data_IF_463865764033
#
_entry.id   IF_463865764033
#
_cell.length_a   1.000
_cell.length_b   1.000
_cell.length_c   1.000
_cell.angle_alpha   90.00
_cell.angle_beta   90.00
_cell.angle_gamma   90.00
#
_symmetry.space_group_name_H-M   'P 1'
#
loop_
_entity.id
_entity.type
_entity.pdbx_description
1 polymer ?
#
# COMPACT_ATOMS: atom_id res chain seq x y z
N UNK A 1 0.16 -29.36 0.49
CA UNK A 1 1.25 -29.65 1.24
C UNK A 1 1.34 -28.52 2.62
N UNK A 2 1.09 -29.25 4.08
CA UNK A 2 1.43 -27.94 4.78
C UNK A 2 2.54 -27.98 5.24
N UNK A 3 2.73 -26.26 5.41
CA UNK A 3 3.88 -26.27 5.70
C UNK A 3 3.89 -25.65 7.78
N UNK A 4 5.63 -26.36 8.03
CA UNK A 4 5.57 -25.93 9.60
C UNK A 4 6.10 -24.48 9.74
N UNK A 5 6.65 -23.99 10.77
CA UNK A 5 7.11 -22.79 11.43
C UNK A 5 8.93 -23.17 10.71
N UNK A 6 9.41 -24.30 10.68
CA UNK A 6 10.91 -24.09 10.20
C UNK A 6 10.56 -24.04 8.56
N UNK A 7 9.81 -24.15 7.82
CA UNK A 7 9.61 -24.10 6.47
C UNK A 7 9.79 -22.62 6.16
N UNK A 8 8.80 -21.80 6.91
CA UNK A 8 8.70 -20.21 6.85
C UNK A 8 10.07 -19.63 6.76
N UNK A 9 11.21 -19.74 7.40
CA UNK A 9 12.69 -19.17 6.95
C UNK A 9 13.27 -19.30 5.86
N UNK A 10 12.89 -20.32 5.08
CA UNK A 10 13.30 -20.27 3.81
C UNK A 10 12.31 -20.25 2.60
N UNK A 11 10.97 -19.23 3.11
CA UNK A 11 9.90 -19.36 1.84
C UNK A 11 10.16 -18.10 1.72
N UNK A 12 10.18 -17.75 0.21
CA UNK A 12 10.17 -16.00 -0.58
C UNK A 12 8.65 -15.96 -0.35
N UNK A 13 8.82 -14.28 -0.23
CA UNK A 13 7.49 -13.66 -0.30
C UNK A 13 7.61 -12.77 -1.58
N UNK A 14 6.71 -13.38 -2.87
CA UNK A 14 6.84 -12.63 -4.16
C UNK A 14 5.25 -11.88 -4.47
N UNK A 15 5.74 -10.94 -5.38
CA UNK A 15 4.47 -10.33 -5.81
C UNK A 15 3.18 -11.05 -6.77
N UNK A 16 1.80 -10.60 -6.35
CA UNK A 16 0.91 -11.26 -7.16
C UNK A 16 0.68 -12.67 -6.53
N UNK A 17 -0.22 -13.08 -7.20
CA UNK A 17 -0.87 -14.60 -7.05
C UNK A 17 -0.04 -15.93 -8.18
N UNK A 18 0.07 -16.97 -7.54
CA UNK A 18 0.49 -17.89 -8.40
C UNK A 18 -0.24 -19.45 -8.59
N UNK A 19 -0.21 -20.36 -9.67
CA UNK A 19 -0.68 -21.13 -9.97
C UNK A 19 -0.37 -22.27 -8.95
N UNK A 20 0.69 -22.42 -8.82
CA UNK A 20 1.40 -23.76 -7.74
C UNK A 20 2.41 -23.14 -6.65
N UNK A 21 2.50 -23.62 -5.68
CA UNK A 21 3.50 -23.49 -4.83
C UNK A 21 4.80 -23.54 -5.36
N UNK A 22 5.74 -24.70 -6.22
CA UNK A 22 6.64 -24.10 -6.98
C UNK A 22 6.99 -23.32 -7.69
N UNK A 23 5.72 -22.10 -7.97
CA UNK A 23 6.32 -20.85 -8.90
C UNK A 23 6.44 -19.87 -8.48
N UNK A 24 6.21 -19.66 -6.81
CA UNK A 24 6.59 -18.55 -5.69
C UNK A 24 5.25 -18.63 -4.97
N UNK A 25 5.48 -17.74 -4.10
CA UNK A 25 4.43 -17.70 -2.98
C UNK A 25 4.06 -16.10 -2.39
N UNK A 26 2.56 -15.65 -2.59
CA UNK A 26 2.64 -14.11 -2.16
C UNK A 26 2.03 -14.78 -0.52
N UNK A 27 1.91 -13.24 0.76
CA UNK A 27 1.58 -13.64 1.82
C UNK A 27 0.58 -14.69 2.10
N UNK A 28 -0.43 -14.50 1.37
CA UNK A 28 -2.00 -15.45 1.76
C UNK A 28 -2.06 -16.90 1.28
N UNK A 29 -0.98 -16.95 0.48
CA UNK A 29 -0.45 -18.60 -0.32
C UNK A 29 0.22 -19.65 0.80
N UNK A 30 1.05 -18.84 1.59
CA UNK A 30 2.14 -19.32 2.54
C UNK A 30 0.88 -19.98 3.77
N UNK A 31 -0.02 -18.68 3.86
CA UNK A 31 -0.63 -18.37 5.14
C UNK A 31 -1.88 -19.59 4.90
N UNK A 32 -2.12 -20.10 3.55
CA UNK A 32 -3.63 -21.28 3.41
C UNK A 32 -2.32 -22.56 3.63
N UNK A 33 -1.40 -22.48 3.37
CA UNK A 33 -0.44 -24.14 3.19
C UNK A 33 -0.03 -24.12 4.38
N UNK A 34 0.30 -22.95 5.26
CA UNK A 34 0.74 -22.97 7.10
C UNK A 34 -0.78 -23.61 7.58
N UNK A 35 -1.74 -23.07 7.37
CA UNK A 35 -3.17 -23.33 7.83
C UNK A 35 -3.59 -25.13 7.39
N UNK A 36 -2.73 -25.45 6.15
CA UNK A 36 -3.29 -26.92 6.36
C UNK A 36 -4.68 -26.68 4.77
N UNK A 37 -4.99 -25.57 4.23
CA UNK A 37 -5.98 -25.55 3.56
C UNK A 37 -5.09 -25.39 2.17
N UNK A 38 -6.02 -25.38 0.59
CA UNK A 38 -5.56 -25.56 -0.72
C UNK A 38 -4.99 -24.27 -0.90
N UNK A 39 -3.78 -24.21 -1.89
CA UNK A 39 -3.01 -23.47 -2.37
C UNK A 39 -3.98 -22.42 -2.82
N UNK A 40 -3.92 -21.29 -2.34
CA UNK A 40 -4.72 -20.13 -2.60
C UNK A 40 -4.03 -18.56 -1.61
N UNK A 41 -4.22 -17.58 -2.56
CA UNK A 41 -4.55 -16.29 -2.21
C UNK A 41 -5.05 -15.79 -1.21
N UNK A 42 -6.73 -16.53 -1.54
CA UNK A 42 -7.55 -16.21 -0.64
C UNK A 42 -8.19 -17.49 0.63
N UNK A 43 -7.39 -17.09 1.07
CA UNK A 43 -7.59 -18.34 2.34
C UNK A 43 -8.87 -18.49 3.02
N UNK A 44 -9.83 -19.19 3.48
CA UNK A 44 -10.72 -19.48 4.31
C UNK A 44 -10.97 -19.16 6.05
N UNK A 45 -9.70 -19.11 6.28
CA UNK A 45 -8.99 -19.15 7.58
C UNK A 45 -8.72 -17.59 8.24
N UNK A 46 -8.69 -17.04 7.08
CA UNK A 46 -8.33 -15.33 7.08
C UNK A 46 -9.47 -14.57 6.54
N UNK A 47 -10.02 -13.49 7.78
CA UNK A 47 -11.05 -12.28 7.46
C UNK A 47 -10.70 -12.01 5.95
N UNK A 48 -11.94 -11.72 5.28
CA UNK A 48 -11.60 -11.15 3.99
C UNK A 48 -11.10 -10.13 4.33
N UNK A 49 -11.11 -9.20 5.03
CA UNK A 49 -10.33 -7.75 5.32
C UNK A 49 -9.15 -7.55 5.41
N UNK A 50 -8.73 -8.93 6.29
CA UNK A 50 -7.57 -8.85 6.10
C UNK A 50 -6.42 -9.52 5.18
N UNK A 51 -7.02 -10.06 4.44
CA UNK A 51 -6.83 -10.36 3.58
C UNK A 51 -6.71 -9.99 2.02
N UNK A 52 -7.46 -8.78 1.75
CA UNK A 52 -7.51 -8.00 0.97
C UNK A 52 -6.16 -6.82 1.59
N UNK A 53 -6.17 -6.42 2.61
CA UNK A 53 -5.02 -5.32 2.94
C UNK A 53 -3.72 -6.31 2.84
N UNK A 54 -3.76 -7.82 3.23
CA UNK A 54 -2.00 -8.36 3.01
C UNK A 54 -2.01 -8.46 1.70
N UNK A 55 -2.76 -8.72 0.52
CA UNK A 55 -2.51 -8.63 -1.06
C UNK A 55 -2.18 -7.58 -1.60
N UNK A 56 -3.20 -6.65 -0.91
CA UNK A 56 -2.55 -4.95 -1.59
C UNK A 56 -1.25 -4.58 -0.95
N UNK A 57 -1.05 -4.66 0.16
CA UNK A 57 0.21 -4.23 1.11
C UNK A 57 1.54 -5.24 0.11
N UNK A 58 1.26 -6.75 0.13
CA UNK A 58 2.23 -7.71 -0.47
C UNK A 58 2.70 -7.17 -1.89
N UNK A 59 1.60 -7.05 -3.15
CA UNK A 59 1.81 -6.37 -4.31
C UNK A 59 2.46 -5.40 -4.19
N UNK A 60 1.82 -4.21 -3.56
CA UNK A 60 2.53 -2.61 -3.33
C UNK A 60 3.49 -2.29 -2.95
N UNK A 61 4.51 -3.55 -2.93
CA UNK A 61 5.84 -3.31 -1.91
C UNK A 61 6.43 -3.52 -3.14
N UNK A 62 8.08 -2.90 -3.01
CA UNK A 62 9.00 -2.73 -4.33
C UNK A 62 9.66 -3.63 -4.36
N UNK A 63 9.89 -4.92 -3.54
CA UNK A 63 11.01 -5.84 -3.56
C UNK A 63 10.83 -6.77 -2.66
N UNK A 64 11.18 -8.11 -3.19
CA UNK A 64 11.02 -9.26 -2.41
C UNK A 64 11.60 -9.36 -0.47
N UNK A 65 12.52 -8.64 -1.41
CA UNK A 65 13.37 -8.32 -0.04
C UNK A 65 12.39 -7.39 0.75
N UNK A 66 11.76 -6.44 0.36
CA UNK A 66 10.89 -5.95 1.40
C UNK A 66 9.81 -6.41 1.86
N UNK A 67 9.46 -7.37 1.25
CA UNK A 67 7.90 -8.50 1.23
C UNK A 67 8.37 -9.39 2.05
N UNK A 68 9.86 -9.67 2.54
CA UNK A 68 10.02 -10.87 3.61
C UNK A 68 9.66 -10.20 5.24
N UNK A 69 9.34 -9.25 5.41
CA UNK A 69 9.08 -8.62 6.33
C UNK A 69 7.74 -9.31 6.74
N UNK A 70 6.51 -9.30 5.74
CA UNK A 70 4.98 -9.47 6.11
C UNK A 70 5.45 -11.00 6.64
N UNK A 71 6.53 -12.13 6.58
CA UNK A 71 6.48 -13.60 7.56
C UNK A 71 6.05 -13.43 8.70
N UNK A 72 6.42 -12.07 9.67
CA UNK A 72 5.98 -12.55 10.80
C UNK A 72 4.30 -12.38 11.33
N UNK A 73 3.55 -12.30 9.73
CA UNK A 73 2.31 -12.23 9.58
C UNK A 73 1.26 -13.84 9.57
N UNK A 74 2.42 -14.85 9.21
CA UNK A 74 2.32 -16.01 8.55
C UNK A 74 1.47 -16.66 9.69
N UNK A 75 1.91 -16.63 11.10
CA UNK A 75 1.46 -17.60 12.16
C UNK A 75 0.03 -16.75 13.07
N UNK A 76 -0.16 -15.62 12.36
CA UNK A 76 -1.03 -14.28 13.21
C UNK A 76 -2.00 -14.38 12.60
N UNK A 77 -2.43 -15.05 11.21
CA UNK A 77 -3.62 -14.46 10.25
C UNK A 77 -4.75 -15.55 10.33
N UNK A 78 -3.99 -17.26 10.33
CA UNK A 78 -5.06 -18.16 10.70
C UNK A 78 -5.54 -18.02 11.88
N UNK A 79 -7.48 -18.38 11.73
CA UNK A 79 -8.33 -18.02 12.33
C UNK A 79 -8.73 -16.23 13.05
N UNK A 80 -8.68 -15.54 11.84
CA UNK A 80 -8.76 -14.36 12.02
C UNK A 80 -10.29 -14.16 11.70
N UNK A 81 -10.66 -14.99 10.80
CA UNK A 81 -12.22 -15.28 9.96
C UNK A 81 -12.87 -15.35 11.08
N UNK A 82 -13.79 -14.66 12.12
CA UNK A 82 -14.84 -14.64 13.10
C UNK A 82 -15.90 -14.15 12.87
N UNK A 83 -16.36 -13.77 11.63
CA UNK A 83 -17.33 -13.49 10.92
C UNK A 83 -17.74 -11.90 10.64
N UNK A 84 -18.67 -11.01 10.17
CA UNK A 84 -18.99 -10.26 9.43
C UNK A 84 -19.07 -9.18 10.25
N UNK A 85 -19.56 -8.80 11.57
CA UNK A 85 -19.52 -8.17 12.47
C UNK A 85 -17.95 -7.22 12.61
N UNK A 86 -16.81 -8.98 12.93
CA UNK A 86 -15.70 -8.30 13.17
C UNK A 86 -15.22 -8.00 11.90
N UNK A 87 -15.28 -8.45 10.72
CA UNK A 87 -14.55 -8.03 9.62
C UNK A 87 -15.18 -6.59 9.51
N UNK A 88 -16.52 -5.98 9.31
CA UNK A 88 -16.77 -4.50 9.47
C UNK A 88 -15.85 -3.59 10.00
N UNK A 89 -15.78 -4.15 11.43
CA UNK A 89 -14.77 -3.00 12.30
C UNK A 89 -13.34 -3.10 11.40
N UNK A 90 -12.87 -4.20 11.09
CA UNK A 90 -11.62 -4.39 10.67
C UNK A 90 -11.64 -3.25 9.38
N UNK A 91 -12.62 -3.18 8.53
CA UNK A 91 -12.97 -2.51 7.49
C UNK A 91 -12.55 -1.35 7.58
N UNK A 92 -13.42 -0.53 8.69
CA UNK A 92 -13.63 0.53 9.02
C UNK A 92 -12.36 1.35 9.69
N UNK A 93 -11.42 0.21 10.13
CA UNK A 93 -9.96 0.59 11.03
C UNK A 93 -8.95 0.30 9.49
N UNK A 94 -9.03 0.17 8.62
CA UNK A 94 -8.64 0.30 7.28
C UNK A 94 -8.87 1.56 6.72
N UNK A 95 -9.72 1.86 6.71
CA UNK A 95 -10.67 3.08 6.03
C UNK A 95 -9.91 4.28 6.46
N UNK A 96 -10.25 4.24 8.06
CA UNK A 96 -9.31 5.65 8.92
C UNK A 96 -8.09 5.76 8.49
N UNK A 97 -7.03 4.59 8.41
CA UNK A 97 -5.97 4.93 7.84
C UNK A 97 -5.57 4.97 6.95
N UNK A 98 -6.10 4.64 6.13
CA UNK A 98 -6.07 5.28 4.28
C UNK A 98 -6.46 6.53 4.25
N UNK A 99 -7.32 7.16 5.01
CA UNK A 99 -8.12 8.63 4.97
C UNK A 99 -6.84 9.48 5.99
N UNK A 100 -6.88 9.41 7.22
CA UNK A 100 -6.13 10.00 8.01
C UNK A 100 -4.77 9.76 8.14
N UNK A 101 -4.30 8.96 7.83
CA UNK A 101 -2.65 8.57 7.98
C UNK A 101 -2.44 8.20 6.20
N UNK A 102 -2.48 7.26 5.44
CA UNK A 102 -1.89 7.15 4.14
C UNK A 102 -1.72 8.00 3.25
N UNK A 103 -2.98 8.62 2.98
CA UNK A 103 -3.61 9.46 1.96
C UNK A 103 -3.01 11.40 2.36
N UNK A 104 -3.16 11.37 3.85
CA UNK A 104 -2.70 12.45 4.11
C UNK A 104 -1.36 12.72 4.40
N UNK A 105 -0.31 11.77 4.23
CA UNK A 105 0.95 11.33 4.56
C UNK A 105 1.48 11.94 3.13
N UNK A 106 0.76 11.25 2.17
CA UNK A 106 1.53 11.34 0.75
C UNK A 106 0.83 13.11 0.34
N UNK A 107 -0.23 13.08 0.43
CA UNK A 107 -0.53 15.09 0.41
C UNK A 107 0.30 15.92 0.81
N UNK A 108 1.11 15.51 2.15
CA UNK A 108 1.90 16.20 2.59
C UNK A 108 3.27 16.59 1.74
N UNK A 109 3.76 16.15 0.92
CA UNK A 109 4.78 15.91 0.36
C UNK A 109 4.86 16.94 -0.99
N UNK A 110 3.65 17.18 -1.15
CA UNK A 110 3.21 18.82 -2.14
C UNK A 110 2.86 20.07 -1.03
N UNK A 111 3.99 20.91 -1.27
CA UNK A 111 3.24 22.13 -1.03
C UNK A 111 2.22 23.03 -0.71
N UNK A 112 1.76 23.09 -1.93
CA UNK A 112 0.34 22.98 -2.60
C UNK A 112 -0.94 22.31 -1.51
N UNK A 113 -0.82 21.23 -1.71
CA UNK A 113 -1.86 20.36 -0.91
C UNK A 113 -1.29 20.18 0.68
N UNK A 114 -0.65 20.61 1.04
CA UNK A 114 -0.42 20.56 2.82
C UNK A 114 -1.88 21.11 3.99
N UNK A 115 -2.63 21.89 3.12
CA UNK A 115 -3.84 22.00 3.86
C UNK A 115 -4.30 21.16 3.77
N UNK A 116 -4.85 20.66 2.37
CA UNK A 116 -5.61 18.90 2.85
C UNK A 116 -5.05 18.26 3.42
N UNK A 117 -3.61 18.15 3.59
CA UNK A 117 -3.22 16.86 4.23
C UNK A 117 -3.45 17.21 5.48
N UNK A 118 -3.15 18.07 6.32
CA UNK A 118 -3.63 18.23 7.87
C UNK A 118 -5.21 18.37 8.07
N UNK A 119 -6.06 18.58 7.11
CA UNK A 119 -7.32 18.66 7.06
C UNK A 119 -7.71 17.70 7.46
N UNK A 120 -7.02 16.32 6.84
CA UNK A 120 -7.89 14.67 6.45
C UNK A 120 -7.04 14.18 8.01
N UNK A 121 -5.67 14.68 8.39
CA UNK A 121 -5.25 14.41 9.47
C UNK A 121 -6.34 14.77 10.66
N UNK A 122 -6.74 15.96 10.70
CA UNK A 122 -7.16 16.28 11.85
C UNK A 122 -9.23 15.92 11.92
N UNK A 123 -9.44 14.97 10.68
CA UNK A 123 -10.93 14.64 10.95
C UNK A 123 -11.10 13.60 12.01
N UNK A 124 -12.10 13.81 13.12
CA UNK A 124 -12.32 12.40 13.91
C UNK A 124 -12.68 11.30 13.12
N UNK A 125 -12.16 10.08 14.23
CA UNK A 125 -11.68 8.68 13.65
C UNK A 125 -13.12 8.21 13.12
N UNK A 126 -13.24 7.50 11.67
CA UNK A 126 -13.99 7.03 10.96
C UNK A 126 -14.22 5.57 10.95
N UNK A 127 -14.97 5.65 11.79
CA UNK A 127 -15.94 4.28 12.62
C UNK A 127 -17.09 3.68 11.62
N UNK A 128 -17.68 4.43 11.05
CA UNK A 128 -18.97 4.17 10.06
C UNK A 128 -19.53 5.12 9.03
N UNK A 129 -20.33 4.71 8.30
CA UNK A 129 -21.00 5.90 6.83
C UNK A 129 -21.46 6.88 7.65
N UNK A 130 -21.66 7.38 8.95
CA UNK A 130 -21.91 8.72 8.82
C UNK A 130 -21.04 9.15 9.44
N UNK A 131 -19.19 9.16 9.76
CA UNK A 131 -18.19 9.56 9.52
C UNK A 131 -17.69 10.42 8.45
N UNK A 132 -17.91 8.91 7.72
CA UNK A 132 -17.05 8.80 6.00
C UNK A 132 -18.03 10.13 5.54
N UNK A 133 -19.51 10.39 5.69
CA UNK A 133 -19.98 11.28 5.06
C UNK A 133 -19.99 12.10 5.47
N UNK A 134 -19.59 12.53 6.53
CA UNK A 134 -18.86 14.15 7.53
C UNK A 134 -17.74 14.21 7.03
N UNK A 135 -16.76 13.79 6.50
CA UNK A 135 -15.67 13.68 5.97
C UNK A 135 -15.36 14.15 4.67
N UNK A 136 -16.82 13.29 3.86
CA UNK A 136 -16.68 13.52 2.32
C UNK A 136 -16.12 14.94 1.34
N UNK A 137 -16.75 16.25 1.96
CA UNK A 137 -16.68 17.25 1.50
C UNK A 137 -14.86 17.60 1.81
N UNK A 138 -14.15 16.90 2.70
CA UNK A 138 -12.78 17.00 3.24
C UNK A 138 -12.14 16.39 1.71
N UNK A 139 -12.44 15.23 1.57
CA UNK A 139 -12.27 14.20 0.72
C UNK A 139 -12.15 14.87 -0.41
N UNK A 140 -13.26 14.93 -0.78
CA UNK A 140 -13.61 16.03 -2.60
C UNK A 140 -12.72 17.32 -2.56
N UNK A 141 -12.34 18.11 -2.13
CA UNK A 141 -11.40 19.06 -2.15
C UNK A 141 -10.41 19.07 -2.40
N UNK A 142 -10.12 17.80 -0.95
CA UNK A 142 -8.78 17.03 -1.40
C UNK A 142 -8.28 16.78 -2.69
N UNK A 143 -9.10 15.29 -3.31
CA UNK A 143 -9.07 14.81 -4.52
C UNK A 143 -9.09 15.96 -5.54
N UNK A 144 -10.04 17.00 -5.88
CA UNK A 144 -9.51 18.09 -6.86
C UNK A 144 -8.71 18.68 -6.63
N UNK A 145 -8.27 18.78 -6.01
CA UNK A 145 -6.77 19.83 -5.60
C UNK A 145 -5.28 18.40 -6.03
N UNK A 146 -5.07 17.11 -5.82
CA UNK A 146 -4.57 16.88 -5.52
C UNK A 146 -4.76 16.38 -7.54
N UNK A 147 -6.04 16.26 -8.12
CA UNK A 147 -6.13 16.23 -9.41
C UNK A 147 -5.68 17.29 -10.36
N UNK A 148 -5.30 18.60 -9.81
CA UNK A 148 -5.43 19.91 -10.46
C UNK A 148 -4.02 20.04 -10.24
N UNK A 149 -3.35 19.63 -9.36
CA UNK A 149 -1.46 19.60 -8.67
C UNK A 149 -1.07 18.30 -9.74
N UNK A 150 -1.52 17.36 -10.38
CA UNK A 150 -1.07 16.52 -11.61
C UNK A 150 -1.06 16.54 -12.41
N UNK A 151 -2.24 17.06 -13.01
CA UNK A 151 -2.03 18.14 -14.16
C UNK A 151 -1.41 19.12 -14.47
N UNK A 152 -1.30 20.14 -13.40
CA UNK A 152 -0.30 21.08 -13.61
C UNK A 152 1.03 20.63 -13.82
N UNK A 153 1.58 19.65 -13.53
CA UNK A 153 2.90 19.25 -13.52
C UNK A 153 2.71 18.00 -14.18
N UNK A 154 2.00 17.43 -14.90
CA UNK A 154 2.02 16.92 -15.98
C UNK A 154 1.91 18.10 -17.81
N UNK A 155 0.86 18.84 -17.11
CA UNK A 155 1.31 20.09 -18.31
C UNK A 155 2.79 20.51 -18.58
N UNK A 156 3.40 20.70 -17.42
CA UNK A 156 5.03 21.67 -17.03
C UNK A 156 5.90 20.13 -17.54
N UNK A 157 5.78 19.12 -17.67
CA UNK A 157 6.37 18.09 -18.05
C UNK A 157 6.31 17.99 -19.83
N UNK A 158 5.01 17.90 -20.27
CA UNK A 158 5.20 17.79 -21.62
C UNK A 158 5.56 19.13 -22.00
N UNK A 159 5.46 20.64 -21.50
CA UNK A 159 5.82 21.76 -22.26
C UNK A 159 7.35 21.62 -21.87
N UNK A 160 8.27 21.34 -20.75
CA UNK A 160 9.67 20.71 -20.69
C UNK A 160 9.75 19.91 -21.75
N UNK A 161 9.44 18.83 -22.36
CA UNK A 161 9.67 17.93 -23.05
C UNK A 161 9.53 18.38 -24.26
N UNK A 162 8.53 18.85 -24.78
CA UNK A 162 8.57 19.60 -26.23
C UNK A 162 9.36 21.07 -26.87
N UNK A 163 10.21 21.77 -25.77
CA UNK A 163 11.19 22.79 -25.33
C UNK A 163 12.59 21.67 -25.77
N UNK A 164 13.03 20.53 -24.99
CA UNK A 164 13.93 19.71 -25.09
C UNK A 164 13.93 18.89 -26.50
N UNK A 165 12.54 18.72 -26.94
CA UNK A 165 12.67 18.52 -28.34
C UNK A 165 13.03 19.05 -29.34
N UNK A 166 12.35 20.64 -29.15
CA UNK A 166 13.05 21.59 -30.25
C UNK A 166 14.38 22.09 -30.14
N UNK A 167 15.11 21.59 -29.17
CA UNK A 167 16.62 21.98 -28.67
C UNK A 167 17.42 20.93 -29.36
N UNK A 168 16.87 19.81 -29.36
CA UNK A 168 17.56 18.44 -29.59
C UNK A 168 18.55 18.53 -31.24
N UNK A 169 19.33 18.05 -31.08
CA UNK A 169 20.53 17.22 -32.11
C UNK A 169 21.34 17.12 -31.64
N UNK A 170 21.20 15.62 -31.67
CA UNK A 170 22.23 14.18 -31.11
C UNK A 170 22.80 14.35 -29.72
N UNK A 171 21.49 13.73 -28.44
CA UNK A 171 22.30 13.21 -27.51
C UNK A 171 21.18 12.35 -26.45
N UNK A 172 20.71 11.19 -27.20
CA UNK A 172 19.47 10.68 -26.84
C UNK A 172 20.37 9.68 -25.60
N UNK A 173 21.54 9.29 -25.40
CA UNK A 173 22.27 8.74 -23.60
C UNK A 173 21.91 9.08 -22.81
N UNK A 174 22.81 10.70 -23.30
CA UNK A 174 22.66 11.32 -21.58
C UNK A 174 21.61 11.62 -21.15
N UNK A 175 20.56 11.72 -22.22
CA UNK A 175 18.65 11.90 -21.78
C UNK A 175 18.55 10.99 -20.55
N UNK A 176 18.77 9.73 -21.16
CA UNK A 176 17.81 8.51 -20.22
C UNK A 176 19.33 7.90 -19.21
N UNK A 177 20.22 8.25 -19.31
CA UNK A 177 21.26 8.24 -18.09
C UNK A 177 20.58 9.54 -16.58
N UNK A 178 20.13 10.79 -17.13
CA UNK A 178 19.67 11.54 -16.82
C UNK A 178 18.08 11.64 -16.25
N UNK A 179 17.36 10.69 -17.47
CA UNK A 179 16.06 10.01 -16.53
C UNK A 179 16.24 9.36 -15.41
N UNK A 180 16.84 8.20 -15.84
CA UNK A 180 17.48 7.22 -14.47
C UNK A 180 17.55 7.92 -13.07
N UNK A 181 19.17 8.85 -13.34
CA UNK A 181 19.35 9.69 -12.00
C UNK A 181 17.59 10.46 -11.77
N UNK A 182 17.22 11.16 -12.29
CA UNK A 182 15.47 11.99 -11.49
C UNK A 182 15.36 11.03 -11.06
N UNK A 183 15.07 9.81 -11.46
CA UNK A 183 13.69 8.91 -10.67
C UNK A 183 14.43 8.18 -9.67
N UNK A 184 15.69 7.89 -9.72
CA UNK A 184 16.92 7.51 -8.38
C UNK A 184 16.80 8.37 -7.51
N UNK A 185 16.59 9.69 -7.54
CA UNK A 185 16.93 11.22 -6.76
C UNK A 185 15.14 11.12 -6.02
N UNK A 186 14.43 10.81 -6.87
CA UNK A 186 12.89 10.78 -6.63
C UNK A 186 12.54 9.68 -5.69
N UNK A 187 13.13 8.46 -5.74
CA UNK A 187 12.99 7.50 -5.31
C UNK A 187 13.26 7.34 -3.58
N UNK A 188 14.34 8.14 -4.13
CA UNK A 188 15.41 8.80 -2.52
C UNK A 188 14.86 9.78 -1.43
N UNK A 189 14.14 10.64 -2.33
CA UNK A 189 13.35 11.88 -1.52
C UNK A 189 11.90 10.91 -0.93
N UNK A 190 11.27 10.22 -1.70
CA UNK A 190 10.17 9.25 -0.89
C UNK A 190 10.55 8.62 0.29
N UNK A 191 11.70 7.73 0.24
CA UNK A 191 12.06 7.20 1.06
C UNK A 191 11.81 6.96 2.46
N UNK A 192 11.74 8.55 3.58
CA UNK A 192 11.54 8.61 4.67
C UNK A 192 9.27 8.37 5.02
N UNK A 193 9.43 8.98 4.01
CA UNK A 193 7.41 8.77 3.53
C UNK A 193 7.63 7.31 3.56
N UNK A 194 7.73 6.47 2.48
CA UNK A 194 7.60 4.85 2.41
C UNK A 194 8.00 4.53 3.70
N UNK A 195 8.61 4.71 4.43
CA UNK A 195 9.44 3.89 5.48
C UNK A 195 8.50 4.31 6.60
N UNK A 196 7.95 5.54 7.14
CA UNK A 196 6.91 5.64 7.74
C UNK A 196 5.31 5.41 7.69
N UNK A 197 5.17 5.29 6.35
CA UNK A 197 3.85 4.67 6.23
C UNK A 197 3.56 2.99 6.36
N UNK A 198 5.18 2.46 6.24
CA UNK A 198 5.09 0.68 6.32
C UNK A 198 5.25 0.47 7.73
N UNK A 199 5.84 1.48 8.59
CA UNK A 199 5.70 1.23 9.81
C UNK A 199 4.26 1.55 10.71
N UNK A 200 3.26 2.18 9.98
CA UNK A 200 1.98 2.49 10.30
C UNK A 200 1.16 1.45 9.58
N UNK A 201 1.67 1.05 8.67
CA UNK A 201 0.60 -0.25 7.99
C UNK A 201 0.83 -1.69 9.09
N UNK A 202 2.74 -1.88 9.71
CA UNK A 202 3.06 -2.61 10.88
C UNK A 202 1.62 -2.69 11.79
N UNK A 203 1.65 -1.50 12.17
CA UNK A 203 0.94 -0.98 13.76
C UNK A 203 -0.58 -1.33 13.18
N UNK A 204 -1.80 -0.75 12.14
CA UNK A 204 -3.03 -0.88 11.55
C UNK A 204 -3.20 -2.45 11.82
N UNK A 205 -1.92 -3.09 10.98
CA UNK A 205 -2.72 -4.80 10.67
C UNK A 205 -2.02 -5.54 11.96
N UNK A 206 -1.40 -5.23 12.76
CA UNK A 206 -1.57 -5.65 14.20
C UNK A 206 -2.59 -5.57 15.05
N UNK A 207 -2.80 -4.39 14.91
CA UNK A 207 -4.39 -4.14 15.46
C UNK A 207 -5.60 -4.66 14.84
N UNK A 208 -5.58 -4.63 13.85
CA UNK A 208 -6.96 -5.23 12.83
C UNK A 208 -6.61 -7.10 13.21
N UNK A 209 -5.70 -7.37 13.03
CA UNK A 209 -5.15 -8.85 13.77
C UNK A 209 -5.66 -9.11 15.44
N UNK A 210 -5.56 -8.32 16.12
CA UNK A 210 -5.93 -8.37 17.70
C UNK A 210 -7.27 -7.67 17.79
N UNK A 211 -7.62 -7.12 16.86
CA UNK A 211 -9.29 -6.73 17.60
C UNK A 211 -10.08 -8.00 17.18
N UNK A 212 -11.18 -7.84 18.31
CA UNK A 212 -12.12 -8.95 19.15
C UNK A 212 -13.23 -8.20 18.67
#
# INVERSE_FOLDING_TARGET
MKLTIEDLDNIAINHGAHDSPEHGHCLLEVVSLFAGEDFSDSPACVDPILAQFGRSWNDGMRSDDERAQLKVYITRLPGTNKGDELSQKRGWMAMDWLIRTYTSTWLALNPGLTHHAEALKALPPIVCVADLQAAQPKLDAAWAAAWAAAGDAAGDAAWAAARDAARDAAWAAAWAAAGAAAGAAACTKLEPTVQQLQASAHDLFLRMIDAE
#
